data_IF_014066028753
#
_entry.id   IF_014066028753
#
_cell.length_a   1.000
_cell.length_b   1.000
_cell.length_c   1.000
_cell.angle_alpha   90.00
_cell.angle_beta   90.00
_cell.angle_gamma   90.00
#
_symmetry.space_group_name_H-M   'P 1'
#
loop_
_entity.id
_entity.type
_entity.pdbx_description
1 polymer ?
#
# COMPACT_ATOMS: atom_id res chain seq x y z
N UNK A 1 -10.39 -8.67 21.52
CA UNK A 1 -10.19 -7.96 23.32
C UNK A 1 -9.23 -8.56 23.87
N UNK A 2 -8.26 -10.01 23.30
CA UNK A 2 -7.23 -9.92 24.25
C UNK A 2 -6.25 -9.11 24.77
N UNK A 3 -5.72 -7.75 23.75
CA UNK A 3 -5.10 -6.86 23.41
C UNK A 3 -5.63 -5.51 24.40
N UNK A 4 -6.62 -5.82 25.00
CA UNK A 4 -7.50 -4.25 25.49
C UNK A 4 -6.60 -3.94 26.56
N UNK A 5 -6.20 -5.54 27.86
CA UNK A 5 -5.55 -4.60 28.84
C UNK A 5 -4.19 -3.84 28.51
N UNK A 6 -3.40 -4.62 27.71
CA UNK A 6 -1.81 -3.55 27.15
C UNK A 6 -2.59 -2.29 26.47
N UNK A 7 -3.49 -2.28 25.71
CA UNK A 7 -3.30 -0.85 25.13
C UNK A 7 -4.30 -0.09 26.36
N UNK A 8 -4.87 -0.44 27.33
CA UNK A 8 -5.17 0.48 28.17
C UNK A 8 -4.18 1.00 29.15
N UNK A 9 -2.93 -0.25 29.81
CA UNK A 9 -2.02 0.14 30.32
C UNK A 9 -0.81 1.28 29.75
N UNK A 10 -0.72 1.03 28.79
CA UNK A 10 0.13 1.49 27.67
C UNK A 10 -0.60 3.00 27.68
N UNK A 11 -1.67 3.48 27.81
CA UNK A 11 -2.51 4.48 27.65
C UNK A 11 -2.19 5.02 28.91
N UNK A 12 -2.15 4.73 30.11
CA UNK A 12 -1.88 5.18 31.64
C UNK A 12 -0.26 5.86 31.32
N UNK A 13 0.52 4.44 30.99
CA UNK A 13 1.93 4.96 31.05
C UNK A 13 2.16 5.92 29.98
N UNK A 14 2.03 6.44 29.22
CA UNK A 14 2.13 7.37 28.18
C UNK A 14 1.43 8.70 28.18
N UNK A 15 0.05 8.44 29.30
CA UNK A 15 -0.29 9.93 29.70
C UNK A 15 0.44 10.63 31.07
N UNK A 16 0.65 9.54 32.28
CA UNK A 16 1.98 9.77 32.68
C UNK A 16 3.09 10.36 32.82
N UNK A 17 3.89 9.85 31.41
CA UNK A 17 5.04 10.27 31.04
C UNK A 17 4.54 12.33 30.49
N UNK A 18 3.30 12.20 29.63
CA UNK A 18 3.13 13.62 29.40
C UNK A 18 3.50 14.93 30.84
N UNK A 19 3.42 14.17 31.89
CA UNK A 19 3.42 15.24 33.04
C UNK A 19 4.51 14.50 34.21
N UNK A 20 4.72 13.67 33.95
CA UNK A 20 6.16 13.24 35.27
C UNK A 20 7.50 13.84 34.11
N UNK A 21 7.64 14.06 32.64
CA UNK A 21 8.24 14.93 31.82
C UNK A 21 8.15 16.10 31.23
N UNK A 22 8.92 17.30 31.20
CA UNK A 22 9.02 18.74 30.58
C UNK A 22 9.22 17.86 28.95
N UNK A 23 7.81 17.72 28.36
CA UNK A 23 7.53 17.40 27.04
C UNK A 23 6.78 18.71 26.58
N UNK A 24 7.49 19.24 25.57
CA UNK A 24 7.29 20.40 24.66
C UNK A 24 7.14 20.20 23.26
N UNK A 25 6.76 18.70 23.15
CA UNK A 25 6.23 18.54 21.72
C UNK A 25 5.04 16.66 21.88
N UNK A 26 4.39 16.49 21.58
CA UNK A 26 4.04 14.95 21.22
C UNK A 26 4.09 14.97 19.63
N UNK A 27 4.47 13.90 19.01
CA UNK A 27 4.50 13.34 17.56
C UNK A 27 4.13 12.31 17.66
N UNK A 28 2.54 11.71 17.58
CA UNK A 28 2.24 10.56 17.43
C UNK A 28 2.29 10.79 16.27
N UNK A 29 2.52 9.07 15.57
CA UNK A 29 3.33 8.64 14.34
C UNK A 29 2.39 7.29 14.00
N UNK A 30 1.11 7.68 12.63
CA UNK A 30 -0.33 6.83 12.16
C UNK A 30 -0.94 6.55 13.82
N UNK A 31 -1.57 5.03 13.14
CA UNK A 31 -2.27 4.42 14.39
C UNK A 31 -3.30 5.03 15.12
N UNK A 32 -4.46 5.76 14.37
CA UNK A 32 -5.57 6.94 15.01
C UNK A 32 -6.34 6.08 16.10
N UNK A 33 -6.13 5.13 16.15
CA UNK A 33 -7.21 4.33 17.20
C UNK A 33 -6.46 4.70 18.65
N UNK A 34 -5.24 4.68 18.98
CA UNK A 34 -4.20 4.75 19.89
C UNK A 34 -3.88 6.16 20.36
N UNK A 35 -3.50 6.64 19.02
CA UNK A 35 -3.18 8.04 18.93
C UNK A 35 -3.87 9.73 19.03
N UNK A 36 -5.10 9.24 18.50
CA UNK A 36 -6.29 10.46 18.85
C UNK A 36 -6.51 10.74 20.25
N UNK A 37 -6.43 9.64 20.82
CA UNK A 37 -6.70 9.38 22.54
C UNK A 37 -5.80 10.18 23.18
N UNK A 38 -4.05 9.79 23.12
CA UNK A 38 -2.81 10.69 23.32
C UNK A 38 -3.13 11.83 22.95
N UNK A 39 -3.13 12.38 21.60
CA UNK A 39 -3.02 13.46 21.25
C UNK A 39 -3.86 14.59 22.14
N UNK A 40 -4.93 14.15 22.35
CA UNK A 40 -6.37 14.76 22.85
C UNK A 40 -5.73 14.99 24.61
N UNK A 41 -5.03 14.33 24.91
CA UNK A 41 -4.58 13.92 26.40
C UNK A 41 -3.41 15.15 26.67
N UNK A 42 -2.78 15.22 25.70
CA UNK A 42 -2.02 16.12 25.35
C UNK A 42 -2.25 17.54 25.35
N UNK A 43 -3.21 17.68 24.16
CA UNK A 43 -4.01 19.24 24.11
C UNK A 43 -4.19 20.09 25.12
N UNK A 44 -4.99 18.91 25.94
CA UNK A 44 -5.73 19.44 27.14
C UNK A 44 -4.89 19.95 28.55
N UNK A 45 -3.33 19.18 28.38
CA UNK A 45 -2.76 20.05 28.86
C UNK A 45 -2.03 20.96 28.75
N UNK A 46 -2.17 21.52 27.80
CA UNK A 46 -1.45 22.50 26.67
C UNK A 46 -0.14 22.33 26.05
N UNK A 47 0.12 20.75 25.87
CA UNK A 47 1.34 20.46 24.93
C UNK A 47 0.89 19.98 23.74
N UNK A 48 1.46 21.14 23.01
CA UNK A 48 1.44 21.14 20.95
C UNK A 48 1.78 19.74 21.06
N UNK A 49 1.13 19.32 19.84
CA UNK A 49 1.16 18.25 18.88
C UNK A 49 1.24 18.34 17.74
N UNK A 50 2.26 17.78 17.13
CA UNK A 50 2.38 17.71 15.76
C UNK A 50 2.16 16.00 14.99
N UNK A 51 1.26 15.94 14.28
CA UNK A 51 0.73 14.58 14.04
C UNK A 51 1.11 14.23 12.57
N UNK A 52 2.10 13.08 12.82
CA UNK A 52 2.98 12.62 11.68
C UNK A 52 2.34 11.32 10.94
N UNK A 53 2.14 11.17 9.54
CA UNK A 53 1.43 10.56 8.96
C UNK A 53 -0.24 10.38 9.67
N UNK A 54 -0.99 10.77 8.46
CA UNK A 54 -2.16 10.93 8.69
C UNK A 54 -2.55 9.74 8.46
N UNK A 55 -2.73 8.65 8.85
CA UNK A 55 -3.15 7.29 8.13
C UNK A 55 -4.37 7.77 7.13
N UNK A 56 -4.52 6.87 6.14
CA UNK A 56 -5.87 7.44 5.56
C UNK A 56 -7.69 7.14 5.95
N UNK A 57 -7.79 8.11 7.06
CA UNK A 57 -8.84 8.34 8.28
C UNK A 57 -9.85 9.09 7.43
N UNK A 58 -9.34 10.04 6.61
CA UNK A 58 -10.32 10.43 5.40
C UNK A 58 -11.09 9.25 4.95
N UNK A 59 -10.16 8.24 4.06
CA UNK A 59 -11.15 7.22 3.38
C UNK A 59 -11.83 6.75 4.29
N UNK A 60 -12.12 6.43 6.02
CA UNK A 60 -12.81 5.34 6.14
C UNK A 60 -13.68 6.71 6.96
N UNK A 61 -14.20 7.43 7.49
CA UNK A 61 -15.35 8.64 8.16
C UNK A 61 -14.66 10.21 8.14
N UNK A 62 -15.55 10.64 7.34
CA UNK A 62 -15.24 12.35 7.66
C UNK A 62 -15.02 12.88 8.87
N UNK A 63 -16.16 12.10 9.98
CA UNK A 63 -15.83 12.51 11.31
C UNK A 63 -14.19 12.00 11.89
N UNK A 64 -13.45 11.39 11.45
CA UNK A 64 -12.23 10.98 11.87
C UNK A 64 -11.07 11.92 11.39
N UNK A 65 -11.38 12.34 10.00
CA UNK A 65 -10.36 13.84 9.50
C UNK A 65 -10.98 14.51 10.47
N UNK A 66 -12.51 15.38 10.47
CA UNK A 66 -12.28 16.25 11.51
C UNK A 66 -11.72 16.37 13.39
N UNK A 67 -11.97 15.14 13.31
CA UNK A 67 -11.24 14.21 14.27
C UNK A 67 -9.86 14.81 15.17
N UNK A 68 -9.52 14.50 13.72
CA UNK A 68 -7.65 14.68 13.96
C UNK A 68 -7.23 15.96 13.57
N UNK A 69 -8.13 16.71 13.10
CA UNK A 69 -7.98 18.16 12.50
C UNK A 69 -8.28 18.69 13.80
N UNK A 70 -8.71 18.46 14.54
CA UNK A 70 -9.44 19.06 16.15
C UNK A 70 -8.67 18.55 17.21
N UNK A 71 -7.24 18.01 16.85
CA UNK A 71 -6.79 17.19 18.35
C UNK A 71 -5.51 17.71 18.27
N UNK A 72 -4.91 18.02 16.21
CA UNK A 72 -3.45 18.17 16.24
C UNK A 72 -3.18 19.66 15.79
N UNK A 73 -2.30 20.21 16.30
CA UNK A 73 -1.04 21.52 16.15
C UNK A 73 -1.10 21.52 14.75
N UNK A 74 -0.71 20.91 14.58
CA UNK A 74 -0.13 20.66 13.23
C UNK A 74 -0.04 19.15 12.47
N UNK A 75 -0.46 19.53 11.37
CA UNK A 75 -0.50 17.73 10.19
C UNK A 75 0.59 17.64 9.69
N UNK A 76 1.52 16.50 10.04
CA UNK A 76 2.61 16.63 8.50
C UNK A 76 2.23 15.07 8.00
N UNK A 77 1.33 15.44 6.85
CA UNK A 77 0.92 14.26 5.72
C UNK A 77 1.84 14.16 4.61
N UNK A 78 1.55 12.62 4.01
CA UNK A 78 2.69 11.91 3.50
C UNK A 78 2.15 11.60 2.12
N UNK A 79 0.24 12.15 1.41
CA UNK A 79 -0.21 12.01 -0.15
C UNK A 79 -0.32 13.86 -0.28
N UNK A 80 -0.09 13.95 -0.94
CA UNK A 80 -0.03 15.85 -1.18
C UNK A 80 -1.77 15.83 -1.39
N UNK A 81 -2.68 14.69 -1.75
CA UNK A 81 -3.98 15.65 -1.77
C UNK A 81 -4.78 15.38 -0.06
N UNK A 82 -3.58 15.07 0.67
CA UNK A 82 -4.57 14.75 2.05
C UNK A 82 -4.47 16.34 2.37
N UNK A 83 -3.41 17.59 2.38
CA UNK A 83 -3.83 18.72 2.75
C UNK A 83 -4.64 19.67 2.38
N UNK A 84 -5.99 19.56 0.93
CA UNK A 84 -7.25 19.59 0.93
C UNK A 84 -8.15 19.19 1.30
N UNK A 85 -7.94 18.02 1.88
CA UNK A 85 -8.77 16.97 2.44
C UNK A 85 -8.70 17.91 4.23
N UNK A 86 -7.78 18.03 4.98
CA UNK A 86 -7.50 18.33 5.94
C UNK A 86 -7.57 20.33 6.35
N UNK A 87 -7.64 20.73 5.19
CA UNK A 87 -8.13 21.86 4.75
C UNK A 87 -9.61 22.37 5.10
N UNK A 88 -10.25 21.69 4.43
CA UNK A 88 -11.52 21.81 4.87
C UNK A 88 -12.00 21.53 5.96
N UNK A 89 -11.23 21.38 7.30
CA UNK A 89 -11.29 21.46 8.49
C UNK A 89 -10.61 22.82 9.82
N UNK A 90 -10.09 23.49 9.18
CA UNK A 90 -9.28 24.70 8.90
C UNK A 90 -7.99 24.08 9.58
N UNK A 91 -7.56 23.02 9.21
CA UNK A 91 -6.15 22.00 10.13
C UNK A 91 -4.72 22.83 9.55
N UNK A 92 -3.96 23.33 10.20
CA UNK A 92 -2.48 23.06 9.96
C UNK A 92 -2.07 22.39 9.41
N UNK A 93 -2.17 22.21 8.06
CA UNK A 93 -1.23 20.65 7.37
C UNK A 93 -0.62 21.15 6.58
N UNK A 94 0.45 20.11 6.03
CA UNK A 94 1.66 20.19 5.32
C UNK A 94 2.04 18.80 5.06
N UNK A 95 2.32 18.84 3.67
CA UNK A 95 2.96 17.71 2.54
C UNK A 95 4.11 17.90 2.69
N UNK A 96 4.46 16.68 3.72
CA UNK A 96 6.59 16.61 3.92
C UNK A 96 6.90 15.61 2.80
N UNK A 97 6.51 14.98 2.09
CA UNK A 97 7.10 14.22 1.09
C UNK A 97 6.87 12.74 1.70
N UNK A 98 6.56 11.87 0.99
CA UNK A 98 6.40 11.02 1.16
C UNK A 98 8.03 9.90 1.63
N UNK A 99 7.76 8.89 2.76
CA UNK A 99 9.10 7.83 2.88
C UNK A 99 9.30 7.04 2.18
N UNK A 100 8.48 6.83 0.87
CA UNK A 100 8.62 6.14 -0.39
C UNK A 100 9.96 6.61 -1.18
N UNK A 101 10.16 7.71 -1.29
CA UNK A 101 10.91 8.40 -2.18
C UNK A 101 12.12 8.36 -1.60
N UNK A 102 12.44 8.12 -0.35
CA UNK A 102 13.76 8.07 0.01
C UNK A 102 14.77 6.61 0.14
N UNK A 103 14.29 5.54 -0.27
CA UNK A 103 14.03 4.54 -0.17
C UNK A 103 15.66 3.89 -1.05
N UNK A 104 16.55 3.47 -0.54
CA UNK A 104 17.76 2.81 -1.59
C UNK A 104 17.02 1.93 -2.75
N UNK A 105 17.66 2.09 -3.92
CA UNK A 105 17.51 1.14 -4.87
C UNK A 105 17.71 -0.27 -5.38
N UNK A 106 17.90 -0.68 -6.00
CA UNK A 106 18.34 -2.22 -6.07
C UNK A 106 19.65 -2.37 -5.78
N UNK A 107 19.86 -3.44 -5.02
CA UNK A 107 21.63 -3.43 -4.95
C UNK A 107 22.24 -4.65 -6.20
N UNK A 108 21.16 -5.08 -6.52
CA UNK A 108 21.79 -6.38 -7.82
C UNK A 108 20.75 -5.87 -8.94
N UNK A 109 22.29 -5.68 -10.12
CA UNK A 109 22.21 -5.48 -10.94
C UNK A 109 21.24 -6.88 -12.37
N UNK A 110 20.34 -6.42 -13.30
CA UNK A 110 19.53 -7.37 -13.65
C UNK A 110 19.99 -8.83 -14.16
N UNK A 111 21.10 -8.57 -14.63
CA UNK A 111 21.95 -10.39 -14.63
C UNK A 111 22.07 -11.54 -13.13
N UNK A 112 22.59 -10.44 -12.05
CA UNK A 112 22.62 -11.13 -11.07
C UNK A 112 21.44 -11.36 -10.52
N UNK A 113 20.23 -10.40 -10.46
CA UNK A 113 19.00 -10.76 -9.99
C UNK A 113 18.17 -11.67 -10.59
N UNK A 114 18.19 -11.95 -12.02
CA UNK A 114 17.91 -13.14 -13.26
C UNK A 114 18.53 -14.43 -12.84
N UNK A 115 19.51 -14.46 -12.71
CA UNK A 115 20.82 -15.62 -12.08
C UNK A 115 20.18 -16.38 -11.01
N UNK A 116 20.11 -14.97 -9.96
CA UNK A 116 19.60 -15.65 -8.70
C UNK A 116 18.30 -16.36 -8.86
N UNK A 117 17.30 -16.12 -9.66
CA UNK A 117 15.91 -16.79 -9.64
C UNK A 117 15.81 -17.80 -11.07
N UNK A 118 17.06 -18.07 -11.64
CA UNK A 118 17.10 -18.89 -12.71
C UNK A 118 16.06 -18.40 -14.20
N UNK A 119 16.51 -17.13 -14.23
CA UNK A 119 15.29 -15.89 -15.32
C UNK A 119 16.70 -15.97 -16.62
N UNK A 120 15.66 -15.70 -17.17
CA UNK A 120 16.57 -15.23 -18.60
C UNK A 120 16.77 -13.63 -18.78
N UNK A 121 18.16 -12.76 -18.43
CA UNK A 121 18.10 -11.58 -18.46
C UNK A 121 17.89 -10.70 -19.88
N UNK A 122 17.31 -11.33 -20.89
CA UNK A 122 16.59 -10.94 -21.75
C UNK A 122 15.19 -10.94 -22.17
N UNK A 123 14.78 -11.72 -21.45
CA UNK A 123 13.09 -12.40 -21.00
C UNK A 123 12.97 -11.01 -20.18
N UNK A 124 11.30 -10.51 -20.42
CA UNK A 124 10.48 -9.14 -19.91
C UNK A 124 10.15 -10.25 -18.26
N UNK A 125 10.31 -9.45 -17.70
CA UNK A 125 9.96 -9.43 -16.30
C UNK A 125 7.97 -8.75 -16.32
N UNK A 126 7.36 -9.93 -15.44
CA UNK A 126 5.84 -9.38 -15.06
C UNK A 126 6.10 -9.57 -13.86
N UNK A 127 5.94 -8.56 -12.87
CA UNK A 127 5.92 -8.91 -11.38
C UNK A 127 4.65 -9.02 -10.36
N UNK A 128 4.62 -10.03 -9.97
CA UNK A 128 3.62 -10.15 -9.44
C UNK A 128 3.20 -9.86 -7.65
N UNK A 129 2.44 -9.16 -7.03
CA UNK A 129 2.59 -8.79 -5.98
C UNK A 129 0.86 -9.15 -5.19
N UNK A 130 0.78 -10.15 -4.87
CA UNK A 130 -0.02 -10.53 -3.97
C UNK A 130 -1.10 -10.32 -3.08
N UNK A 131 0.33 -9.62 -1.95
CA UNK A 131 -0.05 -9.12 -1.26
C UNK A 131 0.48 -9.04 0.55
N UNK A 132 0.56 -8.35 1.65
CA UNK A 132 1.58 -9.12 2.23
C UNK A 132 1.20 -9.39 3.46
N UNK A 133 -0.18 -9.85 3.48
CA UNK A 133 -0.73 -10.90 4.24
C UNK A 133 -1.44 -12.02 4.28
N UNK A 134 -1.28 -12.61 5.03
CA UNK A 134 -1.82 -14.09 4.60
C UNK A 134 -2.70 -14.43 4.01
N UNK A 135 -4.10 -13.62 4.53
CA UNK A 135 -5.46 -13.25 3.85
C UNK A 135 -5.54 -12.75 2.09
N UNK A 136 -4.83 -11.90 2.26
CA UNK A 136 -3.99 -11.16 0.84
C UNK A 136 -3.86 -12.09 0.01
N UNK A 137 -2.45 -12.84 0.16
CA UNK A 137 -2.08 -13.96 -0.37
C UNK A 137 -2.98 -15.17 -1.07
N UNK A 138 -4.08 -15.30 0.01
CA UNK A 138 -4.63 -16.13 -0.29
C UNK A 138 -5.60 -16.11 -1.51
N UNK A 139 -6.06 -14.73 -1.65
CA UNK A 139 -7.17 -14.40 -2.36
C UNK A 139 -6.81 -13.77 -3.84
N UNK A 140 -4.89 -13.91 -3.91
CA UNK A 140 -4.78 -13.26 -4.82
C UNK A 140 -3.80 -13.68 -5.96
N UNK A 141 -2.66 -14.69 -5.06
CA UNK A 141 -2.27 -15.53 -5.32
C UNK A 141 -2.45 -16.53 -6.69
N UNK A 142 -3.60 -17.14 -6.56
CA UNK A 142 -4.04 -17.96 -7.07
C UNK A 142 -4.73 -17.61 -8.94
N UNK A 143 -5.34 -16.37 -8.53
CA UNK A 143 -5.77 -15.42 -9.65
C UNK A 143 -4.77 -15.07 -10.14
N UNK A 144 -3.87 -14.73 -9.51
CA UNK A 144 -2.22 -13.46 -10.49
C UNK A 144 -1.80 -14.66 -11.30
N UNK A 145 -1.63 -16.02 -10.28
CA UNK A 145 -0.92 -16.73 -11.11
C UNK A 145 -1.72 -17.57 -12.29
N UNK A 146 -3.02 -17.49 -12.42
CA UNK A 146 -3.67 -17.66 -13.64
C UNK A 146 -3.76 -16.96 -14.57
N UNK A 147 -3.27 -15.76 -14.33
CA UNK A 147 -3.43 -14.54 -15.26
C UNK A 147 -2.28 -14.67 -16.10
N UNK A 148 -0.89 -14.54 -15.06
CA UNK A 148 0.48 -14.89 -15.24
C UNK A 148 0.78 -15.92 -16.55
N UNK A 149 0.03 -17.16 -16.37
CA UNK A 149 -0.13 -17.84 -17.55
C UNK A 149 -0.78 -18.12 -18.81
N UNK A 150 -1.53 -17.06 -18.70
CA UNK A 150 -2.59 -16.81 -19.69
C UNK A 150 -1.39 -15.69 -20.68
N UNK A 151 -0.77 -14.56 -19.58
CA UNK A 151 0.09 -13.84 -20.44
C UNK A 151 1.25 -14.62 -21.05
N UNK A 152 1.79 -15.32 -20.62
CA UNK A 152 2.87 -16.18 -20.88
C UNK A 152 2.14 -17.30 -21.99
N UNK A 153 1.36 -17.66 -21.98
CA UNK A 153 0.68 -18.63 -23.36
C UNK A 153 0.32 -17.83 -24.78
N UNK A 154 0.52 -16.14 -24.40
CA UNK A 154 0.51 -15.14 -25.38
C UNK A 154 1.67 -14.89 -25.79
N UNK A 155 2.82 -14.86 -25.08
CA UNK A 155 3.73 -13.61 -25.16
C UNK A 155 4.72 -14.64 -24.27
N UNK A 156 5.27 -15.22 -24.89
CA UNK A 156 6.47 -16.42 -24.41
C UNK A 156 7.72 -16.25 -24.50
N UNK A 157 7.84 -14.98 -24.64
CA UNK A 157 9.52 -13.98 -24.04
C UNK A 157 8.75 -13.37 -22.65
N UNK A 158 7.54 -13.35 -22.20
CA UNK A 158 7.24 -12.88 -20.61
C UNK A 158 7.95 -14.21 -19.83
N UNK A 159 7.99 -13.52 -18.62
CA UNK A 159 8.63 -14.50 -17.28
C UNK A 159 8.21 -14.21 -16.36
N UNK A 160 7.09 -14.62 -15.74
CA UNK A 160 6.29 -13.94 -14.56
C UNK A 160 7.25 -14.31 -13.52
N UNK A 161 7.26 -13.82 -11.99
CA UNK A 161 8.26 -13.43 -11.13
C UNK A 161 7.27 -12.80 -10.14
N UNK A 162 7.10 -13.88 -8.80
CA UNK A 162 6.18 -13.67 -7.65
C UNK A 162 7.22 -12.79 -6.59
N UNK A 163 6.90 -11.73 -6.10
CA UNK A 163 7.11 -11.10 -4.75
C UNK A 163 6.65 -11.67 -3.35
N UNK A 164 7.55 -12.19 -2.69
CA UNK A 164 6.93 -12.98 -1.27
C UNK A 164 6.86 -12.04 -0.12
N UNK A 165 6.06 -11.92 0.51
CA UNK A 165 6.46 -11.05 1.91
C UNK A 165 7.33 -11.86 2.93
N UNK A 166 7.71 -11.13 3.64
CA UNK A 166 9.02 -11.95 4.75
C UNK A 166 7.81 -11.91 5.90
N UNK A 167 6.57 -10.98 5.64
CA UNK A 167 6.20 -11.10 6.66
C UNK A 167 4.59 -12.71 6.78
N UNK A 168 4.60 -13.39 5.35
CA UNK A 168 3.42 -14.49 5.33
C UNK A 168 4.60 -15.91 5.30
N UNK A 169 3.57 -16.43 6.12
CA UNK A 169 4.12 -18.04 6.24
C UNK A 169 4.65 -18.02 4.06
N UNK A 170 6.34 -18.89 4.25
CA UNK A 170 6.13 -19.32 2.65
C UNK A 170 5.69 -20.36 2.33
N UNK A 171 4.43 -21.29 3.47
CA UNK A 171 3.62 -22.23 3.03
C UNK A 171 2.58 -21.78 2.37
N UNK A 172 2.05 -20.08 2.66
CA UNK A 172 1.28 -19.75 2.45
C UNK A 172 1.27 -19.75 -0.03
N UNK A 173 2.64 -19.56 -0.16
CA UNK A 173 2.99 -19.42 -1.45
C UNK A 173 3.43 -21.13 -1.92
N UNK A 174 3.19 -22.38 -1.43
CA UNK A 174 2.96 -23.30 -1.86
C UNK A 174 2.44 -24.04 -2.90
N UNK A 175 3.02 -24.48 -4.04
CA UNK A 175 2.81 -24.67 -5.30
C UNK A 175 2.52 -23.20 -6.20
N UNK A 176 3.20 -22.29 -5.94
CA UNK A 176 2.84 -21.01 -6.84
C UNK A 176 4.02 -22.02 -7.69
N UNK A 177 3.61 -21.56 -9.38
CA UNK A 177 3.94 -22.43 -10.37
C UNK A 177 5.36 -21.09 -10.69
N UNK A 178 5.60 -19.83 -10.30
CA UNK A 178 6.47 -19.39 -10.95
C UNK A 178 7.86 -18.95 -9.78
N UNK A 179 9.05 -18.36 -10.17
CA UNK A 179 10.10 -17.87 -9.38
C UNK A 179 9.46 -16.88 -7.99
N UNK A 180 9.83 -17.16 -6.45
CA UNK A 180 9.58 -16.45 -5.45
C UNK A 180 10.86 -15.60 -5.36
N UNK A 181 10.74 -14.26 -5.28
CA UNK A 181 11.61 -13.50 -4.35
C UNK A 181 10.87 -12.96 -2.93
N UNK A 182 11.76 -12.12 -2.33
CA UNK A 182 11.85 -11.29 -0.98
C UNK A 182 12.16 -9.94 -1.20
N UNK A 183 12.85 -9.84 -2.64
CA UNK A 183 13.47 -8.50 -2.92
C UNK A 183 12.57 -7.76 -3.50
N UNK A 184 11.65 -7.09 -3.39
CA UNK A 184 10.04 -6.35 -4.00
C UNK A 184 10.39 -5.40 -4.79
N UNK A 185 12.26 -4.63 -4.02
CA UNK A 185 12.50 -3.65 -4.33
C UNK A 185 13.05 -3.79 -6.02
N UNK A 186 14.21 -5.05 -6.10
CA UNK A 186 14.76 -4.99 -6.86
C UNK A 186 13.64 -5.92 -8.54
N UNK A 187 12.76 -6.77 -7.74
CA UNK A 187 12.21 -7.19 -8.50
C UNK A 187 11.29 -6.26 -9.38
N UNK A 188 10.39 -5.05 -8.82
CA UNK A 188 10.26 -3.91 -9.35
C UNK A 188 10.77 -3.20 -10.45
N UNK A 189 12.49 -2.67 -10.24
CA UNK A 189 13.77 -2.11 -10.68
C UNK A 189 13.56 -3.42 -12.01
N UNK A 190 13.27 -4.36 -11.63
CA UNK A 190 13.74 -4.95 -13.69
C UNK A 190 12.37 -5.56 -13.84
N UNK A 191 11.24 -4.99 -13.16
CA UNK A 191 10.22 -5.42 -14.08
C UNK A 191 9.38 -4.65 -15.41
N UNK A 192 9.07 -5.38 -15.83
CA UNK A 192 8.44 -4.56 -17.21
C UNK A 192 6.99 -4.50 -17.40
N UNK A 193 6.23 -4.82 -16.67
CA UNK A 193 4.92 -4.53 -15.93
C UNK A 193 4.41 -5.49 -14.76
N UNK A 194 3.34 -4.80 -13.80
CA UNK A 194 3.17 -5.45 -12.49
C UNK A 194 1.89 -5.71 -12.45
N UNK A 195 1.20 -6.99 -11.89
CA UNK A 195 0.13 -6.95 -11.07
C UNK A 195 0.46 -6.89 -10.00
N UNK A 196 -0.68 -5.66 -9.47
CA UNK A 196 -0.35 -5.52 -7.82
C UNK A 196 -1.87 -5.52 -6.87
N UNK A 197 -1.93 -6.08 -6.12
CA UNK A 197 -2.66 -6.03 -4.87
C UNK A 197 -2.66 -4.67 -4.61
N UNK A 198 -4.48 -3.73 -4.68
CA UNK A 198 -4.25 -2.69 -4.35
C UNK A 198 -3.41 -2.44 -2.68
N UNK A 199 -2.96 -1.35 -2.86
CA UNK A 199 -2.62 -0.90 -1.35
C UNK A 199 -0.92 0.26 -1.69
N UNK A 200 0.18 0.44 -0.72
CA UNK A 200 1.15 0.71 -0.71
C UNK A 200 1.96 0.02 -1.66
N UNK A 201 2.06 -1.23 -1.98
CA UNK A 201 2.81 -1.37 -3.22
C UNK A 201 2.34 -0.94 -4.93
N UNK A 202 1.44 -0.39 -4.83
CA UNK A 202 0.89 0.76 -6.08
C UNK A 202 1.60 1.66 -6.11
N UNK A 203 1.80 2.31 -5.12
CA UNK A 203 2.69 3.88 -5.20
C UNK A 203 4.28 3.43 -5.41
N UNK A 204 4.98 2.26 -4.32
CA UNK A 204 5.88 1.49 -4.79
C UNK A 204 6.25 1.66 -6.74
N UNK A 205 5.09 0.95 -7.04
CA UNK A 205 5.51 0.31 -8.30
C UNK A 205 5.18 1.39 -9.39
N UNK A 206 5.05 2.68 -9.19
CA UNK A 206 4.62 3.93 -9.97
C UNK A 206 5.83 5.19 -9.44
N UNK A 207 6.35 4.72 -8.62
CA UNK A 207 7.58 5.55 -8.27
C UNK A 207 9.00 4.57 -8.87
N UNK A 208 8.97 3.29 -8.79
CA UNK A 208 9.91 2.80 -9.99
C UNK A 208 9.66 2.87 -11.60
N UNK A 209 8.65 3.50 -11.84
CA UNK A 209 8.29 3.85 -13.41
C UNK A 209 7.77 2.26 -13.73
N UNK A 210 7.17 1.45 -13.33
CA UNK A 210 6.37 0.43 -13.82
C UNK A 210 5.18 0.72 -14.35
N UNK A 211 4.72 0.07 -15.08
CA UNK A 211 3.08 -0.01 -15.59
C UNK A 211 2.79 -1.11 -14.79
N UNK A 212 1.54 -0.59 -14.55
CA UNK A 212 0.71 -1.39 -13.51
C UNK A 212 -0.87 -1.96 -13.57
N UNK A 213 -1.33 -3.18 -13.42
CA UNK A 213 -2.42 -2.99 -13.07
C UNK A 213 -2.51 -4.12 -12.03
N UNK A 214 -3.91 -2.61 -11.03
CA UNK A 214 -4.22 -3.07 -9.85
C UNK A 214 -5.74 -4.36 -9.51
N UNK A 215 -5.47 -4.76 -8.14
CA UNK A 215 -6.52 -5.84 -8.34
C UNK A 215 -6.71 -5.66 -7.05
N UNK A 216 -8.01 -6.40 -6.35
CA UNK A 216 -8.53 -6.34 -5.10
C UNK A 216 -9.70 -7.47 -5.10
N UNK A 217 -9.41 -7.78 -3.76
CA UNK A 217 -10.73 -8.93 -3.40
C UNK A 217 -10.67 -9.00 -2.16
N UNK A 218 -11.90 -8.69 -1.59
CA UNK A 218 -11.98 -9.21 0.07
C UNK A 218 -13.03 -9.75 -0.06
N UNK A 219 -13.75 -9.97 0.87
CA UNK A 219 -15.02 -11.01 1.54
C UNK A 219 -16.25 -10.25 1.08
N UNK A 220 -17.19 -10.54 0.61
CA UNK A 220 -18.17 -9.63 -0.50
C UNK A 220 -18.82 -8.77 0.79
N UNK A 221 -18.88 -9.27 1.75
CA UNK A 221 -19.91 -8.50 2.88
C UNK A 221 -18.67 -7.12 3.65
N UNK A 222 -17.87 -7.31 3.71
CA UNK A 222 -16.91 -6.57 4.09
C UNK A 222 -16.51 -5.10 2.62
N UNK A 223 -16.23 -5.69 1.64
CA UNK A 223 -15.95 -5.18 0.27
C UNK A 223 -17.74 -4.19 0.25
N UNK A 224 -18.56 -4.58 0.52
CA UNK A 224 -19.80 -4.09 0.20
C UNK A 224 -20.42 -3.16 2.11
N UNK A 225 -19.26 -3.31 2.82
CA UNK A 225 -19.62 -2.15 4.00
C UNK A 225 -18.74 -1.15 3.55
N UNK A 226 -17.13 -1.66 3.16
CA UNK A 226 -16.68 -0.53 2.54
C UNK A 226 -16.68 0.21 2.08
N UNK A 227 -17.36 -0.25 0.53
CA UNK A 227 -17.87 0.81 -0.30
C UNK A 227 -19.03 1.83 0.14
N UNK A 228 -20.09 1.42 1.44
CA UNK A 228 -20.88 2.45 1.66
C UNK A 228 -20.26 3.36 2.64
N UNK A 229 -18.82 3.10 3.40
CA UNK A 229 -18.06 4.26 3.89
C UNK A 229 -17.26 4.69 3.73
N UNK A 230 -16.67 4.44 2.74
CA UNK A 230 -15.25 5.12 1.97
C UNK A 230 -16.19 5.86 0.78
N UNK A 231 -15.39 6.91 0.77
CA UNK A 231 -16.10 7.68 -0.24
C UNK A 231 -14.94 8.37 -1.06
N UNK A 232 -14.59 7.79 -2.26
CA UNK A 232 -13.00 7.29 -3.06
C UNK A 232 -13.57 7.04 -4.42
N UNK A 233 -12.96 7.51 -5.67
CA UNK A 233 -13.33 7.41 -6.89
C UNK A 233 -12.09 6.00 -7.35
N UNK A 234 -11.18 5.47 -6.44
CA UNK A 234 -9.85 5.07 -6.81
C UNK A 234 -9.70 4.61 -5.39
N UNK A 235 -9.47 2.65 -5.16
CA UNK A 235 -8.72 2.34 -4.29
C UNK A 235 -7.31 1.94 -4.62
N UNK A 236 -6.92 2.25 -5.80
CA UNK A 236 -5.30 2.15 -6.16
C UNK A 236 -4.47 3.36 -5.11
N UNK A 237 -3.69 3.14 -4.42
CA UNK A 237 -3.05 4.58 -4.17
C UNK A 237 -2.08 5.29 -5.05
N UNK A 238 -2.06 4.48 -6.15
CA UNK A 238 -1.28 5.17 -7.26
C UNK A 238 -2.41 5.75 -7.80
N UNK A 239 -3.30 5.50 -8.22
CA UNK A 239 -4.42 6.32 -8.79
C UNK A 239 -5.44 7.37 -7.86
N UNK A 240 -5.24 6.81 -6.57
CA UNK A 240 -5.48 8.34 -6.26
C UNK A 240 -4.39 9.32 -5.81
N UNK A 241 -3.10 9.24 -5.72
CA UNK A 241 -2.08 9.87 -5.48
C UNK A 241 -2.22 10.93 -7.09
N UNK A 242 -2.67 9.70 -7.95
CA UNK A 242 -2.54 11.02 -9.57
C UNK A 242 -4.10 11.85 -9.28
N UNK A 243 -5.02 11.85 -9.04
CA UNK A 243 -6.25 12.12 -9.15
C UNK A 243 -7.04 11.89 -10.25
N UNK A 244 -6.31 10.35 -11.24
CA UNK A 244 -6.86 9.74 -12.32
C UNK A 244 -6.54 8.72 -12.66
N UNK A 245 -7.39 7.65 -12.91
CA UNK A 245 -6.87 6.40 -13.37
C UNK A 245 -5.74 6.45 -14.61
N UNK A 246 -4.62 6.26 -13.96
CA UNK A 246 -2.93 6.02 -14.30
C UNK A 246 -3.15 4.64 -14.67
N UNK A 247 -3.65 3.71 -13.68
CA UNK A 247 -3.66 2.17 -13.75
C UNK A 247 -4.92 1.69 -13.98
N UNK A 248 -5.09 0.52 -14.68
CA UNK A 248 -5.99 -0.52 -14.81
C UNK A 248 -6.71 -1.14 -13.41
N UNK A 249 -7.60 -0.75 -13.04
CA UNK A 249 -8.20 -1.24 -11.54
C UNK A 249 -9.74 -2.10 -12.07
N UNK A 250 -9.41 -3.57 -11.30
CA UNK A 250 -10.31 -4.79 -11.26
C UNK A 250 -10.58 -5.14 -10.06
N UNK A 251 -11.74 -4.91 -9.90
CA UNK A 251 -12.17 -4.41 -8.21
C UNK A 251 -12.95 -6.52 -8.02
N UNK A 252 -13.05 -6.91 -6.76
CA UNK A 252 -13.89 -8.23 -6.61
C UNK A 252 -14.07 -9.68 -8.16
N UNK A 253 -15.26 -9.58 -8.44
CA UNK A 253 -15.24 -10.25 -9.61
C UNK A 253 -14.81 -9.79 -10.70
N UNK A 254 -14.55 -8.54 -11.29
CA UNK A 254 -13.82 -7.53 -12.22
C UNK A 254 -12.41 -8.68 -12.24
N UNK A 255 -11.81 -8.52 -11.11
CA UNK A 255 -10.53 -9.31 -11.05
C UNK A 255 -10.66 -11.11 -11.59
N UNK A 256 -11.15 -11.27 -12.51
CA UNK A 256 -10.97 -12.38 -13.17
C UNK A 256 -9.60 -12.85 -13.88
N UNK A 257 -8.98 -14.06 -13.98
CA UNK A 257 -7.59 -14.88 -14.45
C UNK A 257 -7.79 -13.75 -15.86
N UNK A 258 -8.56 -13.94 -16.52
CA UNK A 258 -9.18 -13.56 -18.03
C UNK A 258 -8.93 -11.67 -18.01
N UNK A 259 -9.53 -11.13 -17.50
CA UNK A 259 -9.61 -9.70 -17.42
C UNK A 259 -8.21 -9.06 -16.84
N UNK A 260 -7.48 -9.80 -16.04
CA UNK A 260 -6.30 -9.32 -15.55
C UNK A 260 -5.28 -9.49 -16.04
N UNK A 261 -5.23 -10.75 -17.33
CA UNK A 261 -4.14 -10.80 -18.23
C UNK A 261 -4.76 -9.81 -19.55
N UNK A 262 -6.00 -10.36 -20.05
CA UNK A 262 -6.25 -8.80 -20.81
C UNK A 262 -5.37 -7.50 -20.52
N UNK A 263 -5.73 -7.07 -19.57
CA UNK A 263 -4.94 -5.71 -19.09
C UNK A 263 -3.49 -5.79 -19.22
N UNK A 264 -2.84 -6.92 -18.74
CA UNK A 264 -2.03 -7.17 -18.48
C UNK A 264 -0.71 -6.92 -20.28
N UNK A 265 -1.55 -7.64 -21.27
CA UNK A 265 -1.14 -7.65 -22.19
C UNK A 265 -0.31 -6.41 -23.52
N UNK A 266 -1.00 -5.59 -22.78
CA UNK A 266 -0.90 -3.77 -23.61
C UNK A 266 0.60 -3.11 -22.61
N UNK A 267 0.57 -4.06 -21.44
CA UNK A 267 2.01 -3.53 -20.64
C UNK A 267 2.97 -4.21 -20.70
N UNK A 268 2.68 -5.62 -20.85
CA UNK A 268 3.88 -6.43 -21.34
C UNK A 268 4.86 -6.23 -22.89
N UNK A 269 4.01 -5.57 -24.07
CA UNK A 269 4.45 -5.19 -24.95
C UNK A 269 4.72 -4.10 -24.90
N UNK A 270 5.70 -3.43 -26.59
CA UNK A 270 6.17 -2.03 -26.36
C UNK A 270 5.13 -1.60 -27.12
N UNK A 271 5.05 -0.39 -26.76
CA UNK A 271 4.17 0.41 -27.24
C UNK A 271 3.79 1.67 -26.47
N UNK A 272 2.79 2.12 -26.99
CA UNK A 272 2.28 3.25 -26.59
C UNK A 272 1.35 3.51 -24.63
N UNK A 273 0.80 2.09 -24.64
CA UNK A 273 -0.02 1.85 -23.27
C UNK A 273 1.24 1.64 -22.28
N UNK A 274 2.31 1.54 -22.43
CA UNK A 274 3.17 1.16 -21.76
C UNK A 274 4.11 2.82 -21.30
#
# INVERSE_FOLDING_TARGET
LRHLPFFVGLMRRSTHALTEAEVDLVLPIDYPGFNLRLASRARRKGIPVLYYIAPQVWAWHRSRAAKMAAVADRLAVILPFEEDVFAAYDADVRFVGHPLVDRDGPTADRESFCRGLGLDPERRILALFPGSRLQEVDRHLGPFTAAARRVVDARWHVQPVIARSPDVDPAAYDGAPFPLTTDGVALLAHAHAALVKSGTTTLETALAGVPMVIAYRTHPATFWLARRLVDVDHIGLANLVAGRRIAAELLQEDATPAALAEALLPLVDEGPAR
#
